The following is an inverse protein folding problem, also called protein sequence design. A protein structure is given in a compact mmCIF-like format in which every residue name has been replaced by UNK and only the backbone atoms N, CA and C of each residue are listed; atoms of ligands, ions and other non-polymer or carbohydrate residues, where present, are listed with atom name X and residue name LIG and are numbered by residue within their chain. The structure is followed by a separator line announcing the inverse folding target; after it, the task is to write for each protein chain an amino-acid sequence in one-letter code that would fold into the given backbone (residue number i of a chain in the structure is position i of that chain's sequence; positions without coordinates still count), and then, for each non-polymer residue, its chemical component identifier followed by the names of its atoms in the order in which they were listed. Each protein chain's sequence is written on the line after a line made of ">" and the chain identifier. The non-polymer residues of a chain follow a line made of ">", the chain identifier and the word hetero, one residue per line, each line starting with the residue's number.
data_IF_629325164223
#
_entry.id   IF_629325164223
#
_cell.length_a   1.000
_cell.length_b   1.000
_cell.length_c   1.000
_cell.angle_alpha   90.00
_cell.angle_beta   90.00
_cell.angle_gamma   90.00
#
_symmetry.space_group_name_H-M   'P 1'
#
loop_
_entity.id
_entity.type
_entity.pdbx_description
1 polymer ?
#
# COMPACT_ATOMS: atom_id res chain seq x y z
N UNK A 1 21.68 -21.71 -1.81
CA UNK A 1 20.55 -20.39 -1.87
C UNK A 1 19.96 -19.91 -3.09
N UNK A 2 19.15 -20.22 -3.52
CA UNK A 2 18.85 -19.13 -4.43
C UNK A 2 18.06 -18.05 -4.55
N UNK A 3 18.93 -17.20 -5.29
CA UNK A 3 18.87 -15.63 -4.79
C UNK A 3 17.10 -14.66 -5.30
N UNK A 4 15.94 -15.41 -4.99
CA UNK A 4 14.76 -15.76 -4.90
C UNK A 4 14.46 -15.90 -3.74
N UNK A 5 14.96 -17.23 -2.99
CA UNK A 5 14.62 -17.29 -1.72
C UNK A 5 15.07 -16.19 -0.51
N UNK A 6 16.43 -15.68 -0.71
CA UNK A 6 16.79 -14.75 -0.40
C UNK A 6 16.02 -13.25 -0.20
N UNK A 7 15.81 -12.98 -1.58
CA UNK A 7 15.11 -11.59 -1.75
C UNK A 7 13.74 -11.41 -0.96
N UNK A 8 13.24 -13.06 -0.62
CA UNK A 8 12.00 -13.37 0.14
C UNK A 8 11.77 -12.67 1.53
N UNK A 9 13.39 -13.88 2.29
CA UNK A 9 13.32 -13.47 3.25
C UNK A 9 13.91 -12.09 3.89
N UNK A 10 14.48 -11.38 3.09
CA UNK A 10 14.74 -9.84 3.42
C UNK A 10 13.54 -9.41 3.11
N UNK A 11 12.99 -9.34 2.64
CA UNK A 11 11.79 -8.79 2.01
C UNK A 11 10.90 -9.13 3.87
N UNK A 12 10.25 -10.01 3.96
CA UNK A 12 9.71 -10.81 5.37
C UNK A 12 10.11 -10.11 6.60
N UNK A 13 11.74 -9.97 6.62
CA UNK A 13 12.57 -9.13 7.52
C UNK A 13 12.01 -7.81 7.51
N UNK A 14 12.07 -7.44 6.42
CA UNK A 14 12.00 -5.62 6.71
C UNK A 14 10.87 -5.15 6.96
N UNK A 15 9.63 -6.45 6.26
CA UNK A 15 8.36 -5.78 7.03
C UNK A 15 8.00 -6.27 8.12
N UNK A 16 8.55 -7.36 9.17
CA UNK A 16 8.42 -7.43 10.49
C UNK A 16 9.10 -6.03 11.52
N UNK A 17 10.54 -5.70 10.68
CA UNK A 17 11.07 -4.32 11.43
C UNK A 17 10.25 -3.36 11.19
N UNK A 18 9.80 -2.79 10.39
CA UNK A 18 8.45 -2.33 9.91
C UNK A 18 7.54 -1.84 10.46
N UNK A 19 6.85 -2.67 10.63
CA UNK A 19 5.67 -3.29 11.70
C UNK A 19 6.17 -2.76 13.08
N UNK A 20 7.12 -3.62 13.61
CA UNK A 20 8.12 -3.27 15.16
C UNK A 20 8.12 -1.63 15.56
N UNK A 21 8.73 -1.05 14.54
CA UNK A 21 9.20 0.20 14.36
C UNK A 21 7.87 1.15 14.58
N UNK A 22 7.36 0.83 13.91
CA UNK A 22 5.64 1.35 13.68
C UNK A 22 4.45 0.76 14.41
N UNK A 23 4.64 0.58 15.51
CA UNK A 23 3.68 0.19 16.57
C UNK A 23 3.02 1.12 17.31
N UNK A 24 3.40 2.23 17.33
CA UNK A 24 3.00 3.53 17.97
C UNK A 24 1.66 3.83 17.52
N UNK A 25 0.68 3.77 18.39
CA UNK A 25 -0.53 4.56 17.79
C UNK A 25 -0.46 5.80 17.54
N UNK A 26 -1.20 6.43 16.56
CA UNK A 26 -1.39 8.10 15.88
C UNK A 26 -2.46 8.21 16.10
N UNK A 27 -3.03 9.21 16.17
CA UNK A 27 -4.29 9.97 15.34
C UNK A 27 -4.14 10.31 14.40
N UNK A 28 -4.98 10.22 13.61
CA UNK A 28 -4.91 10.37 11.99
C UNK A 28 -6.41 11.41 12.23
N UNK A 29 -6.02 13.22 11.98
CA UNK A 29 -7.34 13.84 11.47
C UNK A 29 -7.23 13.94 10.02
N UNK A 30 -8.72 13.88 9.80
CA UNK A 30 -9.11 14.22 8.13
C UNK A 30 -10.48 14.18 8.01
N UNK A 31 -10.65 16.16 7.81
CA UNK A 31 -11.28 16.86 6.98
C UNK A 31 -12.06 16.87 8.83
N UNK A 32 -13.40 16.50 9.32
CA UNK A 32 -14.01 16.39 10.36
C UNK A 32 -14.45 15.30 11.13
N UNK A 33 -13.41 14.41 10.87
CA UNK A 33 -12.86 12.95 11.64
C UNK A 33 -11.33 12.56 12.66
N UNK A 34 -11.72 12.33 13.53
CA UNK A 34 -10.26 11.47 13.84
C UNK A 34 -10.48 10.18 13.98
N UNK A 35 -9.10 9.70 14.08
CA UNK A 35 -9.10 7.75 14.14
C UNK A 35 -7.91 7.86 14.93
N UNK A 36 -7.96 6.55 16.16
CA UNK A 36 -6.74 6.06 15.91
C UNK A 36 -6.06 4.71 15.85
N UNK A 37 -4.70 4.90 15.56
CA UNK A 37 -4.26 3.26 14.72
C UNK A 37 -2.46 3.18 15.07
N UNK A 38 -2.45 1.72 14.94
CA UNK A 38 -0.81 2.05 14.53
C UNK A 38 -0.35 3.09 13.35
N UNK A 39 0.92 3.34 13.66
CA UNK A 39 1.62 3.90 12.37
C UNK A 39 1.63 3.32 11.13
N UNK A 40 2.06 1.49 11.36
CA UNK A 40 2.39 0.53 10.37
C UNK A 40 0.59 0.78 10.06
N UNK A 41 -0.13 0.48 10.42
CA UNK A 41 -1.66 0.44 9.77
C UNK A 41 -1.71 1.52 9.01
N UNK A 42 -1.80 3.17 8.96
CA UNK A 42 -1.76 3.59 8.44
C UNK A 42 -1.60 4.25 7.85
N UNK A 43 0.24 3.66 7.54
CA UNK A 43 1.41 3.70 6.57
C UNK A 43 0.53 2.90 5.20
N UNK A 44 0.06 1.64 5.84
CA UNK A 44 0.22 -0.08 4.91
C UNK A 44 -1.33 0.62 3.96
N UNK A 45 -2.52 1.43 4.74
CA UNK A 45 -3.56 1.65 4.40
C UNK A 45 -3.57 3.20 3.63
N UNK A 46 -2.72 3.75 3.43
CA UNK A 46 -2.51 5.42 2.62
C UNK A 46 -1.93 4.25 1.72
N UNK A 47 -0.70 3.43 1.62
CA UNK A 47 -0.16 3.00 0.45
C UNK A 47 -0.82 2.21 -0.27
N UNK A 48 -1.87 1.35 0.17
CA UNK A 48 -2.86 0.67 -0.56
C UNK A 48 -4.06 1.67 -1.18
N UNK A 49 -4.02 2.46 -1.04
CA UNK A 49 -5.22 3.88 -1.31
C UNK A 49 -4.59 4.42 -2.56
N UNK A 50 -3.19 4.71 -2.30
CA UNK A 50 -2.19 5.17 -3.81
C UNK A 50 -2.09 4.40 -4.82
N UNK A 51 -2.01 2.87 -4.34
CA UNK A 51 -2.10 2.11 -5.43
C UNK A 51 -3.60 2.12 -5.87
N UNK A 52 -4.68 2.20 -5.33
CA UNK A 52 -5.87 1.69 -6.08
C UNK A 52 -5.40 3.11 -6.65
N UNK A 53 -5.54 4.35 -6.31
CA UNK A 53 -5.72 5.75 -6.33
C UNK A 53 -4.97 6.01 -8.63
N UNK A 54 -4.04 5.28 -8.36
CA UNK A 54 -2.64 5.33 -9.44
C UNK A 54 -3.11 4.35 -10.54
N UNK A 55 -3.75 2.54 -10.01
CA UNK A 55 -3.90 2.21 -11.19
C UNK A 55 -5.19 2.01 -11.67
N UNK A 56 -6.29 2.18 -11.01
CA UNK A 56 -7.57 2.58 -11.67
C UNK A 56 -7.88 3.30 -13.07
N UNK A 57 -7.38 4.53 -12.65
CA UNK A 57 -7.25 5.13 -13.74
C UNK A 57 -6.57 4.70 -15.22
N UNK A 58 -5.62 3.90 -14.97
CA UNK A 58 -5.00 3.27 -15.98
C UNK A 58 -5.51 1.82 -16.64
N UNK A 59 -6.36 1.32 -16.14
CA UNK A 59 -7.41 0.24 -16.18
C UNK A 59 -8.69 0.89 -17.02
N UNK A 60 -9.42 2.13 -16.45
CA UNK A 60 -10.22 2.36 -17.06
C UNK A 60 -9.85 3.35 -19.13
N UNK A 61 -8.49 3.48 -18.98
CA UNK A 61 -8.09 4.19 -19.90
C UNK A 61 -7.71 2.80 -21.11
N UNK A 62 -7.35 2.00 -20.26
CA UNK A 62 -6.77 0.89 -21.38
C UNK A 62 -7.72 0.39 -21.90
N UNK A 63 -9.21 0.18 -21.60
CA UNK A 63 -10.44 -0.69 -22.01
C UNK A 63 -11.27 0.08 -22.36
N UNK A 64 -10.86 1.59 -22.57
CA UNK A 64 -11.85 2.28 -23.81
C UNK A 64 -10.95 2.29 -24.71
N UNK A 65 -9.84 2.16 -24.81
CA UNK A 65 -8.25 2.05 -26.56
C UNK A 65 -9.16 0.92 -27.04
N UNK A 66 -9.00 -0.25 -26.13
CA UNK A 66 -9.59 -2.00 -27.13
C UNK A 66 -11.00 -1.98 -27.30
N UNK A 67 -12.08 -0.93 -26.67
CA UNK A 67 -13.67 -0.81 -27.34
C UNK A 67 -13.83 0.27 -28.36
N UNK A 68 -12.59 0.99 -28.66
CA UNK A 68 -12.70 1.78 -30.05
C UNK A 68 -11.92 1.46 -31.36
N UNK A 69 -11.24 -0.05 -30.86
CA UNK A 69 -10.73 -0.82 -32.04
C UNK A 69 -11.42 -1.83 -32.48
N UNK A 70 -12.65 -2.13 -32.09
CA UNK A 70 -13.59 -3.12 -32.77
C UNK A 70 -14.89 -2.21 -34.05
#
# INVERSE_FOLDING_TARGET
>A
MTVKKVVRILIGLLFVIFVIQNAEVVEVRFLFWGAEASRALVLCCVFALGLIAGWLPIRITKKKESAGKE
#
